data_IF_794681430424
#
_entry.id   IF_794681430424
#
_cell.length_a   1.000
_cell.length_b   1.000
_cell.length_c   1.000
_cell.angle_alpha   90.00
_cell.angle_beta   90.00
_cell.angle_gamma   90.00
#
_symmetry.space_group_name_H-M   'P 1'
#
loop_
_entity.id
_entity.type
_entity.pdbx_description
1 polymer ?
#
# COMPACT_ATOMS: atom_id res chain seq x y z
N UNK A 1 14.32 -13.95 3.74
CA UNK A 1 13.68 -13.37 4.51
C UNK A 1 12.08 -12.73 3.73
N UNK A 2 11.20 -12.71 4.83
CA UNK A 2 9.90 -12.34 3.89
C UNK A 2 9.75 -10.86 4.37
N UNK A 3 10.39 -10.07 3.83
CA UNK A 3 9.70 -8.33 3.64
C UNK A 3 8.55 -8.06 3.46
N UNK A 4 8.11 -8.93 2.41
CA UNK A 4 6.52 -8.58 1.78
C UNK A 4 5.93 -9.04 3.00
N UNK A 5 5.77 -9.97 3.56
CA UNK A 5 5.11 -10.41 4.56
C UNK A 5 4.97 -9.85 5.94
N UNK A 6 6.15 -9.19 6.22
CA UNK A 6 6.05 -8.13 7.61
C UNK A 6 5.30 -6.69 7.45
N UNK A 7 5.57 -6.27 5.92
CA UNK A 7 5.40 -5.40 5.60
C UNK A 7 3.76 -5.31 5.44
N UNK A 8 3.38 -6.15 4.92
CA UNK A 8 2.09 -6.70 4.98
C UNK A 8 1.52 -6.72 6.56
N UNK A 9 1.97 -7.13 7.44
CA UNK A 9 1.68 -7.08 8.56
C UNK A 9 1.36 -5.59 9.17
N UNK A 10 2.97 -5.30 9.25
CA UNK A 10 2.54 -4.05 9.83
C UNK A 10 1.89 -2.83 9.29
N UNK A 11 1.43 -2.99 8.11
CA UNK A 11 0.40 -2.28 7.52
C UNK A 11 -1.27 -2.69 8.27
N UNK A 12 -1.10 -4.07 7.93
CA UNK A 12 -2.92 -4.31 8.62
C UNK A 12 -2.79 -3.84 9.89
N UNK A 13 -1.73 -4.00 10.79
CA UNK A 13 -2.10 -3.31 11.93
C UNK A 13 -2.50 -2.01 11.91
N UNK A 14 -1.95 -1.14 11.39
CA UNK A 14 -1.38 0.22 10.67
C UNK A 14 -3.08 1.02 10.96
N UNK A 15 -3.45 -0.17 9.56
CA UNK A 15 -4.69 0.52 8.97
C UNK A 15 -6.19 0.12 9.96
N UNK A 16 -5.97 -0.81 10.83
CA UNK A 16 -6.35 -1.39 12.13
C UNK A 16 -7.06 0.08 12.97
N UNK A 17 -6.08 0.84 12.88
CA UNK A 17 -5.79 1.77 14.30
C UNK A 17 -6.21 2.90 13.70
N UNK A 18 -6.19 3.56 12.44
CA UNK A 18 -6.42 4.61 11.68
C UNK A 18 -8.04 5.47 12.54
N UNK A 19 -7.97 6.43 12.96
CA UNK A 19 -8.47 7.44 13.24
C UNK A 19 -9.77 8.38 12.04
N UNK A 20 -8.40 8.76 11.37
CA UNK A 20 -8.59 9.20 9.94
C UNK A 20 -7.64 8.22 8.68
N UNK A 21 -8.83 8.57 7.58
CA UNK A 21 -7.68 8.20 6.27
C UNK A 21 -6.96 9.10 5.71
N UNK A 22 -5.29 8.66 5.58
CA UNK A 22 -4.45 9.59 5.38
C UNK A 22 -4.91 10.06 3.61
N UNK A 23 -4.28 11.10 2.97
CA UNK A 23 -4.27 11.39 1.79
C UNK A 23 -3.74 10.62 1.13
N UNK A 24 -2.81 10.17 1.53
CA UNK A 24 -1.81 9.20 0.24
C UNK A 24 -0.87 8.30 1.28
N UNK A 25 -1.38 7.06 0.62
CA UNK A 25 0.26 6.30 1.52
C UNK A 25 1.46 5.32 0.24
N UNK A 26 2.45 5.91 0.94
CA UNK A 26 3.52 5.69 -0.12
C UNK A 26 4.88 4.82 0.28
N UNK A 27 4.47 3.42 -0.34
CA UNK A 27 5.32 2.04 0.33
C UNK A 27 6.59 1.93 -0.54
N UNK A 28 7.76 1.39 0.68
CA UNK A 28 8.63 1.11 -0.01
C UNK A 28 8.97 0.17 -0.80
N UNK A 29 8.67 -0.14 -2.08
CA UNK A 29 9.12 -1.46 -2.97
C UNK A 29 8.69 -1.73 -3.92
N UNK A 30 8.55 -2.56 -5.03
CA UNK A 30 7.95 -2.56 -6.19
C UNK A 30 6.77 -3.23 -6.21
N UNK A 31 6.02 -3.23 -7.80
CA UNK A 31 4.94 -3.48 -7.85
C UNK A 31 3.96 -4.79 -7.29
N UNK A 32 5.16 -5.99 -7.06
CA UNK A 32 4.58 -6.65 -6.07
C UNK A 32 3.88 -6.16 -4.61
N UNK A 33 4.94 -5.50 -4.13
CA UNK A 33 4.33 -5.19 -3.30
C UNK A 33 2.98 -4.12 -2.72
N UNK A 34 3.13 -3.42 -3.68
CA UNK A 34 1.74 -2.60 -4.17
C UNK A 34 0.54 -3.79 -4.31
N UNK A 35 0.84 -4.36 -4.87
CA UNK A 35 -0.32 -5.60 -5.62
C UNK A 35 -0.60 -6.09 -4.28
N UNK A 36 0.19 -6.83 -3.16
CA UNK A 36 0.22 -7.36 -2.12
C UNK A 36 -1.02 -6.72 -1.03
N UNK A 37 -0.19 -5.44 -0.67
CA UNK A 37 -1.36 -4.75 0.27
C UNK A 37 -2.22 -3.98 -0.03
N UNK A 38 -2.51 -3.64 -1.55
CA UNK A 38 -3.74 -3.37 -2.11
C UNK A 38 -4.71 -4.16 -2.19
N UNK A 39 -4.30 -5.42 -2.33
CA UNK A 39 -5.27 -6.75 -2.09
C UNK A 39 -5.93 -6.97 -1.02
N UNK A 40 -4.97 -7.05 0.09
CA UNK A 40 -5.06 -7.01 1.74
C UNK A 40 -5.57 -5.72 2.05
N UNK A 41 -5.58 -4.76 1.76
CA UNK A 41 -6.30 -3.27 2.36
C UNK A 41 -8.00 -3.54 1.70
N UNK A 42 -8.28 -4.25 0.23
CA UNK A 42 -9.24 -4.54 -0.23
C UNK A 42 -10.23 -5.34 0.59
N UNK A 43 -9.08 -6.63 1.25
CA UNK A 43 -10.31 -7.35 1.93
C UNK A 43 -10.31 -7.14 3.40
N UNK A 44 -9.79 -6.27 3.42
CA UNK A 44 -9.81 -5.80 4.57
C UNK A 44 -11.12 -4.05 4.60
N UNK A 45 -11.63 -3.91 3.49
CA UNK A 45 -12.98 -3.33 2.78
C UNK A 45 -12.07 -1.83 3.04
N UNK A 46 -10.70 -1.41 2.87
CA UNK A 46 -10.39 -0.27 2.85
C UNK A 46 -10.09 0.24 1.76
N UNK A 47 -9.89 -1.07 0.73
CA UNK A 47 -9.37 -0.52 -0.73
C UNK A 47 -9.79 0.82 -1.69
N UNK A 48 -10.40 1.28 -1.21
CA UNK A 48 -11.12 2.82 -1.45
C UNK A 48 -10.90 3.86 -0.95
N UNK A 49 -10.59 3.87 -0.33
CA UNK A 49 -10.55 5.06 1.33
C UNK A 49 -9.51 5.77 1.37
N UNK A 50 -8.57 5.28 0.55
CA UNK A 50 -7.48 5.80 0.25
C UNK A 50 -6.40 5.67 -0.62
N UNK A 51 -5.65 6.48 -1.40
CA UNK A 51 -4.78 6.58 -2.37
C UNK A 51 -3.40 5.84 -2.21
N UNK A 52 -2.82 4.38 -2.44
CA UNK A 52 -1.93 3.65 -2.66
C UNK A 52 -0.71 3.78 -3.77
N UNK A 53 0.68 4.24 -3.33
CA UNK A 53 1.56 4.21 -4.77
C UNK A 53 2.77 3.24 -4.04
N UNK A 54 3.67 2.76 -4.93
CA UNK A 54 4.95 2.36 -4.34
C UNK A 54 6.13 2.93 -4.93
N UNK A 55 7.08 3.04 -4.51
CA UNK A 55 8.07 4.02 -5.13
C UNK A 55 9.41 2.28 -5.52
N UNK A 56 9.48 2.18 -6.23
CA UNK A 56 10.81 0.93 -6.30
C UNK A 56 11.92 1.91 -6.45
N UNK A 57 13.09 1.86 -5.52
CA UNK A 57 14.51 3.09 -5.65
C UNK A 57 15.34 2.40 -6.53
N UNK A 58 15.58 1.27 -7.08
CA UNK A 58 16.51 1.22 -8.32
C UNK A 58 15.92 1.49 -9.32
N UNK A 59 14.78 1.77 -9.71
CA UNK A 59 14.26 2.03 -11.01
C UNK A 59 13.72 3.83 -11.09
N UNK A 60 13.39 4.16 -10.07
CA UNK A 60 12.97 5.67 -9.60
C UNK A 60 11.46 5.81 -10.31
N UNK A 61 10.61 4.57 -10.30
CA UNK A 61 9.70 4.17 -10.61
C UNK A 61 8.33 4.26 -9.55
N UNK A 62 7.02 4.81 -9.90
CA UNK A 62 6.21 4.94 -9.28
C UNK A 62 4.81 4.18 -9.86
N UNK A 63 4.78 3.11 -9.11
CA UNK A 63 3.65 2.20 -9.65
C UNK A 63 2.28 2.79 -9.04
N UNK A 64 1.18 2.60 -9.21
CA UNK A 64 -0.06 2.50 -9.12
C UNK A 64 -1.29 1.42 -9.44
N UNK A 65 -2.08 1.38 -9.20
CA UNK A 65 -2.78 0.49 -8.99
C UNK A 65 -4.14 0.99 -9.50
N UNK A 66 -4.60 2.27 -8.56
CA UNK A 66 -5.51 2.80 -8.88
C UNK A 66 -5.74 3.78 -9.72
N UNK A 67 -6.94 3.80 -10.54
CA UNK A 67 -7.13 4.99 -11.28
C UNK A 67 -7.43 6.41 -10.97
N UNK A 68 -7.26 6.75 -9.90
CA UNK A 68 -7.01 7.90 -8.87
C UNK A 68 -5.52 8.41 -9.54
N UNK A 69 -6.14 10.11 -10.08
CA UNK A 69 -5.31 10.33 -10.27
C UNK A 69 -4.88 11.18 -9.55
N UNK A 70 -3.53 11.58 -9.30
CA UNK A 70 -3.20 11.84 -8.31
C UNK A 70 -2.01 13.25 -9.15
#
# INVERSE_FOLDING_TARGET
MDDLGMMSEVVQRWVLRLEHYPDLVILDGGKTHLTTIVGMLEDLGYGDKFPVIALAKKEETVYTLSLIHI
#
